data_IF_831187052463
#
_entry.id   IF_831187052463
#
_cell.length_a   1.000
_cell.length_b   1.000
_cell.length_c   1.000
_cell.angle_alpha   90.00
_cell.angle_beta   90.00
_cell.angle_gamma   90.00
#
_symmetry.space_group_name_H-M   'P 1'
#
loop_
_entity.id
_entity.type
_entity.pdbx_description
1 polymer ?
#
# COMPACT_ATOMS: atom_id res chain seq x y z
N UNK A 1 18.84 -6.96 -16.99
CA UNK A 1 18.69 -7.66 -15.83
C UNK A 1 18.37 -6.60 -14.91
N UNK A 2 17.62 -7.23 -13.45
CA UNK A 2 17.29 -6.15 -13.06
C UNK A 2 18.00 -6.33 -11.59
N UNK A 3 17.94 -5.89 -10.48
CA UNK A 3 18.32 -5.65 -9.17
C UNK A 3 18.40 -6.56 -8.68
N UNK A 4 17.10 -7.25 -8.52
CA UNK A 4 16.90 -8.73 -8.19
C UNK A 4 17.50 -9.71 -8.43
N UNK A 5 18.20 -9.68 -9.83
CA UNK A 5 18.91 -10.98 -10.35
C UNK A 5 20.14 -11.23 -9.90
N UNK A 6 20.46 -9.73 -9.72
CA UNK A 6 21.79 -9.43 -8.97
C UNK A 6 22.00 -9.89 -7.90
N UNK A 7 21.00 -9.65 -7.14
CA UNK A 7 21.05 -9.46 -5.44
C UNK A 7 20.15 -10.43 -5.28
N UNK A 8 20.27 -11.84 -5.25
CA UNK A 8 19.85 -13.25 -5.57
C UNK A 8 18.77 -13.26 -3.73
N UNK A 9 19.53 -12.77 -2.75
CA UNK A 9 19.95 -13.32 -1.25
C UNK A 9 19.09 -11.43 -0.80
N UNK A 10 18.84 -10.71 -1.80
CA UNK A 10 17.94 -9.50 -1.16
C UNK A 10 16.67 -9.47 -1.73
N UNK A 11 15.65 -9.13 -0.25
CA UNK A 11 14.33 -8.99 -0.38
C UNK A 11 13.94 -7.69 -0.29
N UNK A 12 13.01 -7.40 -1.58
CA UNK A 12 12.99 -5.65 -1.83
C UNK A 12 11.54 -5.31 -1.15
N UNK A 13 11.37 -4.79 -0.83
CA UNK A 13 9.82 -4.29 -0.05
C UNK A 13 9.57 -2.62 -0.61
N UNK A 14 8.92 -2.52 -1.74
CA UNK A 14 7.96 -1.15 -1.74
C UNK A 14 7.19 -0.63 -0.91
N UNK A 15 7.49 0.32 -0.31
CA UNK A 15 6.70 1.10 0.96
C UNK A 15 5.74 1.76 -0.10
N UNK A 16 4.30 1.58 -0.21
CA UNK A 16 3.52 2.74 -0.42
C UNK A 16 3.12 3.21 0.16
N UNK A 17 2.65 2.20 1.56
CA UNK A 17 2.34 3.18 2.54
C UNK A 17 0.80 3.81 2.20
N UNK A 18 0.95 5.61 2.41
CA UNK A 18 -1.06 6.23 1.71
C UNK A 18 -0.43 7.00 0.74
N UNK A 19 0.54 6.70 -0.07
CA UNK A 19 0.59 7.51 -1.34
C UNK A 19 -0.39 7.05 -2.08
N UNK A 20 -1.23 6.41 -2.40
CA UNK A 20 -2.45 6.06 -3.35
C UNK A 20 -3.55 7.46 -2.89
N UNK A 21 -3.29 7.87 -1.65
CA UNK A 21 -4.02 8.97 -0.91
C UNK A 21 -6.12 8.65 -1.25
N UNK A 22 -6.10 7.28 -1.10
CA UNK A 22 -7.22 7.03 -0.65
C UNK A 22 -8.05 6.43 -1.87
N UNK A 23 -7.44 6.49 -2.67
CA UNK A 23 -7.64 6.10 -4.53
C UNK A 23 -7.59 4.71 -4.40
N UNK A 24 -8.45 4.34 -4.94
CA UNK A 24 -8.19 2.57 -4.93
C UNK A 24 -7.71 1.92 -6.37
N UNK A 25 -7.54 3.07 -7.49
CA UNK A 25 -7.30 2.44 -9.02
C UNK A 25 -5.67 3.21 -8.61
N UNK A 26 -5.34 4.22 -8.15
CA UNK A 26 -4.10 4.55 -7.80
C UNK A 26 -3.32 3.78 -7.02
N UNK A 27 -3.81 2.86 -5.65
CA UNK A 27 -3.72 1.75 -5.42
C UNK A 27 -3.07 0.75 -6.01
N UNK A 28 -3.85 0.12 -6.75
CA UNK A 28 -3.24 -1.28 -7.91
C UNK A 28 -2.38 -0.58 -8.55
N UNK A 29 -1.96 0.76 -9.38
CA UNK A 29 -1.17 1.19 -10.42
C UNK A 29 0.12 0.94 -9.74
N UNK A 30 0.20 1.30 -8.30
CA UNK A 30 1.40 1.43 -7.58
C UNK A 30 1.34 0.25 -7.54
N UNK A 31 0.95 -1.19 -7.35
CA UNK A 31 1.43 -2.45 -7.35
C UNK A 31 1.79 -2.45 -8.31
N UNK A 32 1.75 -2.68 -9.38
CA UNK A 32 1.75 -2.75 -10.98
C UNK A 32 3.46 -1.96 -11.03
N UNK A 33 3.39 -0.77 -10.38
CA UNK A 33 4.77 -0.07 -10.87
C UNK A 33 5.59 -0.83 -9.96
N UNK A 34 5.54 -1.45 -8.64
CA UNK A 34 6.27 -2.54 -8.23
C UNK A 34 6.45 -3.49 -8.26
N UNK A 35 5.97 -4.31 -9.23
CA UNK A 35 6.13 -5.48 -10.10
C UNK A 35 7.04 -5.16 -10.91
N UNK A 36 6.78 -4.13 -11.91
CA UNK A 36 7.82 -3.68 -12.86
C UNK A 36 9.18 -3.29 -12.41
N UNK A 37 9.44 -3.16 -11.17
CA UNK A 37 10.65 -2.65 -10.56
C UNK A 37 11.23 -3.92 -10.08
N UNK A 38 10.82 -5.08 -9.31
CA UNK A 38 10.97 -6.25 -9.45
C UNK A 38 10.98 -6.33 -7.82
N UNK A 39 10.01 -5.80 -7.41
CA UNK A 39 10.14 -5.86 -5.96
C UNK A 39 9.23 -7.18 -5.40
N UNK A 40 9.57 -7.64 -4.35
CA UNK A 40 9.29 -9.28 -3.72
C UNK A 40 7.61 -8.80 -3.07
N UNK A 41 7.55 -7.50 -2.64
CA UNK A 41 6.76 -7.37 -1.78
C UNK A 41 6.54 -5.72 -1.85
N UNK A 42 4.98 -5.51 -1.68
CA UNK A 42 4.40 -4.07 -1.62
C UNK A 42 3.71 -3.93 -0.03
N UNK A 43 4.06 -2.73 0.77
CA UNK A 43 3.66 -2.57 1.56
C UNK A 43 2.77 -1.18 1.91
N UNK A 44 1.83 -1.21 2.38
CA UNK A 44 0.53 -0.55 2.54
C UNK A 44 0.72 0.06 4.01
N UNK A 45 -0.43 0.74 4.43
CA UNK A 45 -0.93 1.16 6.03
C UNK A 45 -2.09 1.05 5.87
N UNK A 46 -2.79 0.11 6.97
CA UNK A 46 -4.27 0.25 7.13
C UNK A 46 -4.33 0.83 8.29
N UNK A 47 -4.95 2.28 8.53
CA UNK A 47 -4.96 2.64 9.48
C UNK A 47 -6.58 3.67 9.54
N UNK A 48 -6.72 3.63 10.60
CA UNK A 48 -8.42 4.26 11.12
C UNK A 48 -7.86 5.70 11.98
N UNK A 49 -8.23 6.81 10.83
CA UNK A 49 -7.95 8.08 11.53
C UNK A 49 -8.72 8.74 12.65
N UNK A 50 -9.22 7.57 12.94
CA UNK A 50 -9.79 7.48 14.51
C UNK A 50 -8.72 7.64 15.97
N UNK A 51 -7.62 6.63 15.29
CA UNK A 51 -6.94 6.28 16.37
C UNK A 51 -5.16 6.90 16.12
N UNK A 52 -5.34 7.70 14.95
CA UNK A 52 -4.31 9.41 14.85
C UNK A 52 -4.30 10.22 15.22
N UNK A 53 -5.73 10.98 15.19
CA UNK A 53 -5.77 12.43 15.56
C UNK A 53 -7.08 12.46 15.94
N UNK A 54 -7.31 13.51 17.08
CA UNK A 54 -8.50 13.78 17.78
C UNK A 54 -9.48 14.30 16.89
N UNK A 55 -11.06 14.01 17.20
CA UNK A 55 -11.75 14.24 15.88
C UNK A 55 -11.83 16.21 16.32
N UNK A 56 -10.99 16.32 17.51
CA UNK A 56 -11.22 18.14 17.71
C UNK A 56 -10.28 18.84 16.34
N UNK A 57 -9.40 17.91 16.59
CA UNK A 57 -8.44 18.59 15.18
C UNK A 57 -9.23 18.25 13.86
N UNK A 58 -10.50 18.76 13.43
CA UNK A 58 -11.21 18.53 12.35
C UNK A 58 -10.72 18.59 10.86
N UNK A 59 -9.58 18.94 10.71
CA UNK A 59 -9.30 19.33 8.96
C UNK A 59 -8.55 18.33 9.09
N UNK A 60 -7.24 18.14 10.02
CA UNK A 60 -6.18 17.09 9.90
C UNK A 60 -7.04 15.56 10.01
N UNK A 61 -8.23 15.91 10.55
CA UNK A 61 -9.05 14.28 10.36
C UNK A 61 -9.40 13.93 9.00
N UNK A 62 -10.28 14.88 8.87
CA UNK A 62 -11.01 15.05 7.41
C UNK A 62 -9.71 14.55 6.43
N UNK A 63 -8.60 14.77 6.06
CA UNK A 63 -7.61 14.85 5.72
C UNK A 63 -7.20 13.43 5.53
N UNK A 64 -6.74 12.99 6.97
CA UNK A 64 -6.63 11.55 6.69
C UNK A 64 -7.66 10.56 6.60
N UNK A 65 -8.69 11.15 6.72
CA UNK A 65 -10.01 9.87 6.63
C UNK A 65 -10.29 9.84 4.94
N UNK A 66 -10.13 11.10 4.79
CA UNK A 66 -9.95 10.90 2.92
C UNK A 66 -9.27 9.73 2.31
N UNK A 67 -7.74 9.79 3.16
CA UNK A 67 -6.87 8.30 2.66
C UNK A 67 -7.20 6.85 3.14
N UNK A 68 -8.29 6.98 3.83
CA UNK A 68 -8.39 5.30 4.81
C UNK A 68 -8.96 5.19 2.97
N UNK A 69 -8.28 3.81 2.62
CA UNK A 69 -9.16 2.83 2.18
C UNK A 69 -10.09 1.68 3.07
N UNK A 70 -11.11 1.21 2.87
CA UNK A 70 -12.17 0.56 3.35
C UNK A 70 -11.14 -0.93 3.38
N UNK A 71 -11.80 -1.45 4.68
CA UNK A 71 -11.59 -2.88 4.30
C UNK A 71 -11.80 -3.94 3.19
N UNK A 72 -12.70 -3.73 2.41
CA UNK A 72 -13.23 -4.32 1.48
C UNK A 72 -12.21 -4.23 0.24
N UNK A 73 -12.22 -2.86 0.13
CA UNK A 73 -10.81 -2.40 -0.98
C UNK A 73 -9.31 -3.12 -1.00
N UNK A 74 -8.91 -3.20 0.71
CA UNK A 74 -8.09 -3.88 1.29
C UNK A 74 -7.91 -5.12 0.24
N UNK A 75 -9.18 -5.87 0.78
CA UNK A 75 -9.01 -7.15 0.42
C UNK A 75 -8.83 -7.39 -0.78
N UNK A 76 -9.15 -6.14 -1.66
CA UNK A 76 -9.50 -6.35 -3.16
C UNK A 76 -7.53 -6.17 -3.56
N UNK A 77 -7.28 -5.39 -2.89
CA UNK A 77 -5.86 -5.19 -2.94
C UNK A 77 -5.21 -6.56 -2.80
N UNK A 78 -5.15 -6.49 -1.92
CA UNK A 78 -4.30 -7.91 -1.52
C UNK A 78 -4.73 -9.17 -2.56
N UNK A 79 -5.99 -9.52 -3.10
CA UNK A 79 -6.02 -10.64 -4.25
C UNK A 79 -5.64 -9.94 -5.01
N UNK A 80 -5.14 -8.95 -5.71
CA UNK A 80 -4.45 -8.05 -6.89
C UNK A 80 -3.22 -8.69 -6.74
N UNK A 81 -2.88 -8.16 -5.60
CA UNK A 81 -0.93 -8.59 -5.60
C UNK A 81 -0.87 -9.59 -5.62
N UNK A 82 -1.63 -10.93 -4.62
CA UNK A 82 -1.52 -12.41 -5.03
C UNK A 82 -1.49 -12.60 -6.85
N UNK A 83 -2.40 -12.01 -7.41
CA UNK A 83 -2.83 -12.60 -9.05
C UNK A 83 -1.93 -12.06 -9.62
N UNK A 84 -0.69 -10.80 -9.23
CA UNK A 84 0.52 -10.13 -9.82
C UNK A 84 1.59 -11.13 -9.10
N UNK A 85 1.42 -11.81 -7.98
CA UNK A 85 2.65 -12.31 -7.68
C UNK A 85 3.62 -11.70 -6.55
N UNK A 86 3.40 -11.15 -6.37
CA UNK A 86 3.63 -9.89 -5.27
C UNK A 86 3.18 -10.01 -4.20
N UNK A 87 4.40 -10.55 -2.56
CA UNK A 87 3.33 -10.12 -1.49
C UNK A 87 2.98 -8.68 -1.24
N UNK A 88 1.76 -8.75 -0.42
CA UNK A 88 0.94 -7.99 0.41
C UNK A 88 1.31 -7.69 1.38
N UNK A 89 2.40 -6.99 1.88
CA UNK A 89 2.23 -6.73 3.61
C UNK A 89 1.57 -5.34 3.82
N UNK A 90 0.49 -5.59 5.07
CA UNK A 90 -0.15 -4.26 5.27
C UNK A 90 0.09 -4.18 7.24
N UNK A 91 0.68 -2.73 7.73
CA UNK A 91 1.01 -2.71 8.82
C UNK A 91 -0.29 -1.86 9.79
N UNK A 92 -0.75 -2.22 10.65
CA UNK A 92 -2.24 -2.06 10.99
C UNK A 92 -1.93 -0.98 12.11
#
# INVERSE_FOLDING_TARGET
MNLKSKLKKVFIVAEIGNNHEGNFDTALKLIDQACIAGADAVKFQTFKAENFISSTEKERFKKLKSFQLSYEEFKKIADYAKRKKIIFLALI
#
